data_IF_530048737636
#
_entry.id   IF_530048737636
#
_cell.length_a   1.000
_cell.length_b   1.000
_cell.length_c   1.000
_cell.angle_alpha   90.00
_cell.angle_beta   90.00
_cell.angle_gamma   90.00
#
_symmetry.space_group_name_H-M   'P 1'
#
loop_
_entity.id
_entity.type
_entity.pdbx_description
1 polymer ?
#
# COMPACT_ATOMS: atom_id res chain seq x y z
N UNK A 1 23.63 1.76 -7.32
CA UNK A 1 22.27 1.90 -8.45
C UNK A 1 21.75 2.82 -7.94
N UNK A 2 21.17 3.90 -9.20
CA UNK A 2 20.30 4.70 -8.70
C UNK A 2 18.91 4.01 -8.54
N UNK A 3 18.34 4.71 -7.75
CA UNK A 3 17.07 4.11 -7.52
C UNK A 3 16.29 4.70 -8.64
N UNK A 4 15.49 3.46 -9.18
CA UNK A 4 14.45 4.33 -10.25
C UNK A 4 13.80 4.64 -10.23
N UNK A 5 13.39 6.35 -10.65
CA UNK A 5 12.31 7.15 -10.29
C UNK A 5 10.91 5.82 -10.34
N UNK A 6 10.62 5.38 -9.65
CA UNK A 6 9.33 4.90 -9.58
C UNK A 6 7.82 5.86 -9.91
N UNK A 7 7.39 6.06 -10.59
CA UNK A 7 6.11 6.66 -10.88
C UNK A 7 5.35 6.45 -9.86
N UNK A 8 4.98 7.33 -9.11
CA UNK A 8 3.89 6.81 -8.10
C UNK A 8 2.76 6.87 -8.60
N UNK A 9 1.61 6.24 -9.14
CA UNK A 9 0.32 6.44 -9.19
C UNK A 9 -0.32 6.87 -7.92
N UNK A 10 -1.10 8.07 -8.59
CA UNK A 10 -1.79 8.79 -7.52
C UNK A 10 -3.05 7.66 -6.59
N UNK A 11 -3.59 6.26 -7.04
CA UNK A 11 -4.54 5.36 -6.63
C UNK A 11 -4.07 4.31 -7.09
N UNK A 12 -3.96 2.72 -5.85
CA UNK A 12 -3.77 2.07 -6.15
C UNK A 12 -4.82 0.83 -6.08
N UNK A 13 -4.85 -0.21 -6.62
CA UNK A 13 -5.97 -1.43 -5.84
C UNK A 13 -4.75 -2.36 -5.22
N UNK A 14 -5.96 -3.27 -4.10
CA UNK A 14 -5.00 -4.42 -3.79
C UNK A 14 -3.65 -4.60 -4.37
N UNK A 15 -4.10 -5.10 -5.65
CA UNK A 15 -2.98 -6.27 -6.62
C UNK A 15 -1.76 -5.12 -7.22
N UNK A 16 -2.48 -3.41 -7.29
CA UNK A 16 -1.13 -3.06 -8.08
C UNK A 16 -0.18 -2.34 -6.73
N UNK A 17 -1.18 -2.21 -5.34
CA UNK A 17 0.01 -1.62 -4.24
C UNK A 17 0.81 -2.65 -3.62
N UNK A 18 0.31 -3.85 -4.25
CA UNK A 18 1.62 -4.60 -3.71
C UNK A 18 2.74 -4.89 -4.33
N UNK A 19 2.44 -5.03 -5.68
CA UNK A 19 3.53 -4.54 -6.36
C UNK A 19 4.30 -3.46 -6.33
N UNK A 20 3.43 -2.22 -6.23
CA UNK A 20 4.23 -0.87 -5.79
C UNK A 20 5.54 -0.94 -4.16
N UNK A 21 4.87 -1.85 -3.30
CA UNK A 21 5.33 -1.69 -1.80
C UNK A 21 6.98 -2.37 -2.22
N UNK A 22 6.69 -3.34 -3.09
CA UNK A 22 7.59 -4.04 -3.51
C UNK A 22 8.94 -3.59 -4.53
N UNK A 23 8.38 -2.99 -5.40
CA UNK A 23 8.88 -2.32 -6.48
C UNK A 23 9.82 -0.86 -5.26
N UNK A 24 9.06 -0.37 -4.54
CA UNK A 24 9.80 0.37 -3.64
C UNK A 24 10.14 0.37 -2.50
N UNK A 25 10.63 -1.43 -2.19
CA UNK A 25 11.58 -2.05 -1.00
C UNK A 25 10.86 -1.84 -0.30
N UNK A 26 10.00 -1.34 0.10
CA UNK A 26 9.11 -1.39 1.45
C UNK A 26 9.08 -2.64 2.16
N UNK A 27 8.44 -3.36 1.36
CA UNK A 27 8.65 -4.78 1.43
C UNK A 27 8.91 -5.86 0.75
N UNK A 28 9.50 -6.94 1.11
CA UNK A 28 10.61 -8.30 -0.01
C UNK A 28 9.53 -8.67 -0.55
N UNK A 29 8.07 -9.08 0.21
CA UNK A 29 7.13 -10.06 -0.84
C UNK A 29 5.78 -9.76 -0.20
N UNK A 30 4.71 -9.63 -0.63
CA UNK A 30 3.23 -9.39 0.16
C UNK A 30 2.57 -10.00 -1.34
N UNK A 31 1.34 -10.63 -1.24
CA UNK A 31 0.34 -10.93 -2.15
C UNK A 31 -0.87 -9.62 -1.74
N UNK A 32 -1.71 -9.95 -3.00
CA UNK A 32 -3.01 -9.06 -2.86
C UNK A 32 -3.91 -9.48 -2.08
N UNK A 33 -3.89 -10.76 -1.99
CA UNK A 33 -4.67 -11.41 -0.15
C UNK A 33 -4.00 -11.13 0.92
N UNK A 34 -2.61 -10.65 0.85
CA UNK A 34 -1.86 -10.20 2.48
C UNK A 34 -2.56 -8.85 2.56
N UNK A 35 -2.80 -8.13 1.51
CA UNK A 35 -3.11 -7.04 1.86
C UNK A 35 -4.57 -7.01 1.84
N UNK A 36 -5.50 -7.66 1.74
CA UNK A 36 -6.80 -8.00 1.84
C UNK A 36 -7.10 -8.17 3.49
N UNK A 37 -6.16 -9.21 3.55
CA UNK A 37 -6.38 -9.77 4.83
C UNK A 37 -5.94 -8.36 6.26
N UNK A 38 -4.49 -7.67 5.86
CA UNK A 38 -4.43 -6.35 6.55
C UNK A 38 -5.71 -5.52 6.69
N UNK A 39 -6.49 -5.08 5.80
CA UNK A 39 -7.41 -4.67 5.56
C UNK A 39 -8.08 -4.80 6.76
N UNK A 40 -8.51 -6.34 6.50
CA UNK A 40 -9.44 -6.69 7.29
C UNK A 40 -9.25 -6.94 8.89
N UNK A 41 -7.49 -7.26 9.38
CA UNK A 41 -7.74 -7.89 10.60
C UNK A 41 -6.48 -7.00 11.23
N UNK A 42 -6.18 -5.75 10.74
CA UNK A 42 -5.39 -4.68 11.37
C UNK A 42 -6.16 -3.35 11.38
N UNK A 43 -6.43 -3.41 13.19
CA UNK A 43 -7.26 -2.01 13.01
C UNK A 43 -7.00 -0.80 12.67
N UNK A 44 -5.48 -0.94 12.39
CA UNK A 44 -4.79 0.74 12.59
C UNK A 44 -4.88 0.76 10.57
N UNK A 45 -5.65 -0.27 9.73
CA UNK A 45 -5.64 0.17 8.75
C UNK A 45 -6.37 1.47 8.45
N UNK A 46 -6.40 2.30 7.23
CA UNK A 46 -6.79 3.64 7.43
C UNK A 46 -7.79 3.61 6.29
N UNK A 47 -8.00 2.60 5.49
CA UNK A 47 -9.29 2.62 4.58
C UNK A 47 -10.64 1.97 5.18
N UNK A 48 -11.42 2.79 4.50
CA UNK A 48 -13.04 1.73 4.28
C UNK A 48 -13.83 2.62 5.25
N UNK A 49 -14.98 2.05 5.15
CA UNK A 49 -16.28 2.71 5.96
C UNK A 49 -15.89 3.25 7.42
N UNK A 50 -15.91 4.63 7.80
CA UNK A 50 -15.46 5.08 9.03
C UNK A 50 -14.08 4.97 9.59
N UNK A 51 -13.04 4.95 8.40
CA UNK A 51 -11.89 5.12 8.38
C UNK A 51 -11.28 6.17 8.14
N UNK A 52 -10.16 7.12 8.41
CA UNK A 52 -10.20 8.52 7.54
C UNK A 52 -9.90 8.80 6.24
N UNK A 53 -9.85 7.42 5.23
CA UNK A 53 -9.84 7.45 4.08
C UNK A 53 -10.90 6.64 3.26
N UNK A 54 -11.62 7.03 2.01
CA UNK A 54 -12.75 6.05 1.86
C UNK A 54 -11.93 5.17 0.74
N UNK A 55 -12.60 4.26 0.48
CA UNK A 55 -12.26 3.27 -1.01
C UNK A 55 -12.82 4.21 -2.33
N UNK A 56 -12.82 4.35 -3.00
CA UNK A 56 -13.41 4.65 -4.08
C UNK A 56 -13.26 4.07 -5.87
N UNK A 57 -14.04 4.15 -6.52
CA UNK A 57 -14.08 3.69 -7.74
C UNK A 57 -13.53 3.83 -8.93
N UNK A 58 -12.39 3.07 -9.46
CA UNK A 58 -12.18 3.78 -10.91
C UNK A 58 -12.46 2.30 -11.63
N UNK A 59 -12.71 2.69 -13.16
CA UNK A 59 -12.61 1.50 -13.85
C UNK A 59 -13.59 0.34 -13.62
N UNK A 60 -14.46 0.48 -12.38
CA UNK A 60 -15.03 -0.84 -11.70
C UNK A 60 -14.20 -1.90 -10.77
N UNK A 61 -12.78 -1.06 -10.19
CA UNK A 61 -12.35 -1.44 -9.49
C UNK A 61 -12.02 -0.64 -8.15
N UNK A 62 -11.89 -1.39 -6.83
CA UNK A 62 -11.82 0.04 -5.83
C UNK A 62 -10.57 -0.29 -5.63
N UNK A 63 -10.02 0.54 -4.93
CA UNK A 63 -8.97 1.25 -5.23
C UNK A 63 -8.94 1.95 -3.92
N UNK A 64 -7.77 2.67 -3.26
CA UNK A 64 -6.82 3.55 -2.21
C UNK A 64 -5.82 4.71 -2.92
N UNK A 65 -6.58 5.34 -2.23
CA UNK A 65 -5.26 6.96 -2.31
C UNK A 65 -3.35 6.13 -2.27
N UNK A 66 -3.30 6.26 -2.94
CA UNK A 66 -1.30 5.77 -2.92
C UNK A 66 -0.57 6.22 -1.57
N UNK A 67 -0.81 7.71 -1.19
CA UNK A 67 -0.07 7.95 -0.67
C UNK A 67 -0.33 7.56 0.81
N UNK A 68 -1.60 7.33 1.69
CA UNK A 68 -1.87 6.84 2.98
C UNK A 68 -1.77 5.60 2.89
N UNK A 69 -1.77 5.01 1.81
CA UNK A 69 -1.30 3.57 1.85
C UNK A 69 -0.05 3.32 1.76
N UNK A 70 0.91 3.82 1.36
CA UNK A 70 2.51 3.63 1.24
C UNK A 70 2.99 4.03 3.00
N UNK A 71 2.31 4.61 3.53
CA UNK A 71 2.72 5.40 4.80
C UNK A 71 2.12 4.68 5.75
N UNK A 72 1.27 3.83 5.64
CA UNK A 72 1.01 3.16 6.62
C UNK A 72 1.67 1.67 6.58
N UNK A 73 2.32 1.27 5.44
CA UNK A 73 3.15 0.04 5.48
C UNK A 73 4.76 0.66 5.75
N UNK A 74 4.90 2.26 5.63
CA UNK A 74 6.04 2.68 5.80
C UNK A 74 6.42 2.22 7.17
N UNK A 75 4.84 3.12 7.79
CA UNK A 75 5.41 2.94 9.80
C UNK A 75 4.84 1.92 10.17
N UNK A 76 4.17 0.92 9.87
CA UNK A 76 3.77 -0.65 10.24
C UNK A 76 4.90 -1.56 9.58
N UNK A 77 5.35 -1.50 8.77
CA UNK A 77 6.09 -3.19 8.22
C UNK A 77 7.43 -2.93 7.79
N UNK A 78 7.88 -1.41 7.78
CA UNK A 78 9.34 -1.37 7.51
C UNK A 78 10.32 -2.50 7.94
N UNK A 79 11.12 -3.17 7.31
CA UNK A 79 12.26 -3.16 7.83
C UNK A 79 12.97 -2.95 9.05
N UNK A 80 13.68 -3.59 9.43
CA UNK A 80 14.80 -2.99 10.50
C UNK A 80 16.12 -3.25 9.69
N UNK A 81 16.12 -2.11 9.18
CA UNK A 81 17.56 -2.45 7.94
C UNK A 81 17.19 -1.31 6.23
N UNK A 82 16.52 -0.60 6.26
CA UNK A 82 16.15 0.58 5.35
C UNK A 82 16.57 1.23 5.44
N UNK A 83 17.43 2.00 6.69
CA UNK A 83 18.27 3.20 6.62
C UNK A 83 19.67 3.17 5.51
N UNK A 84 19.84 4.66 5.19
CA UNK A 84 20.89 4.56 4.05
C UNK A 84 21.89 4.36 4.66
#
# INVERSE_FOLDING_TARGET
MTARDVPIPPAVTFQSGAKLLIELGIVDHITHQGIRHIAKTNPRWPFGPGRPHPYWELANATVMDTDPFLDFFREVYVKPGGAP
#
